data_IF_124674346265
#
_entry.id   IF_124674346265
#
_cell.length_a   1.000
_cell.length_b   1.000
_cell.length_c   1.000
_cell.angle_alpha   90.00
_cell.angle_beta   90.00
_cell.angle_gamma   90.00
#
_symmetry.space_group_name_H-M   'P 1'
#
loop_
_entity.id
_entity.type
_entity.pdbx_description
1 polymer ?
#
# COMPACT_ATOMS: atom_id res chain seq x y z
N UNK A 1 33.18 -5.24 -9.76
CA UNK A 1 32.36 -5.71 -8.39
C UNK A 1 32.32 -4.37 -7.00
N UNK A 2 33.18 -3.81 -6.97
CA UNK A 2 32.90 -2.75 -6.31
C UNK A 2 32.59 -1.60 -6.56
N UNK A 3 32.03 -1.02 -7.84
CA UNK A 3 31.54 0.30 -8.28
C UNK A 3 29.94 -0.39 -8.33
N UNK A 4 29.62 -1.21 -8.68
CA UNK A 4 28.37 -2.00 -8.74
C UNK A 4 27.48 -2.17 -7.55
N UNK A 5 28.29 -2.73 -6.10
CA UNK A 5 27.90 -2.03 -4.57
C UNK A 5 28.21 -0.65 -4.47
N UNK A 6 28.60 0.04 -4.10
CA UNK A 6 29.04 1.60 -4.71
C UNK A 6 27.32 1.98 -4.97
N UNK A 7 27.03 1.78 -6.62
CA UNK A 7 26.04 2.15 -6.95
C UNK A 7 24.86 1.78 -6.49
N UNK A 8 25.05 0.34 -5.89
CA UNK A 8 23.68 -0.29 -5.97
C UNK A 8 23.47 0.44 -4.05
N UNK A 9 24.26 0.70 -3.08
CA UNK A 9 23.99 1.35 -2.03
C UNK A 9 23.50 2.72 -2.15
N UNK A 10 24.55 3.27 -3.15
CA UNK A 10 23.68 4.90 -3.52
C UNK A 10 21.89 4.53 -3.82
N UNK A 11 21.93 4.51 -4.85
CA UNK A 11 20.62 3.82 -5.29
C UNK A 11 19.59 3.76 -4.71
N UNK A 12 19.61 2.24 -3.69
CA UNK A 12 18.88 2.18 -1.99
C UNK A 12 18.62 3.20 -1.24
N UNK A 13 20.15 3.69 -1.07
CA UNK A 13 19.35 5.10 -0.39
C UNK A 13 18.63 5.92 -0.73
N UNK A 14 19.17 6.50 -2.07
CA UNK A 14 18.33 7.47 -2.56
C UNK A 14 16.82 6.87 -2.70
N UNK A 15 16.17 6.10 -3.20
CA UNK A 15 15.23 5.04 -3.22
C UNK A 15 14.25 5.59 -1.51
N UNK A 16 14.99 4.97 -0.80
CA UNK A 16 14.78 5.00 0.93
C UNK A 16 14.37 6.93 0.86
N UNK A 17 15.06 7.53 0.70
CA UNK A 17 14.80 9.14 0.83
C UNK A 17 13.55 9.32 -0.13
N UNK A 18 13.33 8.91 -1.12
CA UNK A 18 12.38 9.38 -2.31
C UNK A 18 11.10 8.62 -1.45
N UNK A 19 10.85 7.66 -1.06
CA UNK A 19 9.72 6.96 -0.22
C UNK A 19 9.50 7.73 1.09
N UNK A 20 10.44 8.25 1.74
CA UNK A 20 9.91 9.21 3.02
C UNK A 20 9.78 10.40 2.49
N UNK A 21 10.15 11.02 1.42
CA UNK A 21 9.27 12.59 0.99
C UNK A 21 8.19 12.21 0.36
N UNK A 22 7.56 11.18 -0.39
CA UNK A 22 6.41 11.16 -1.14
C UNK A 22 5.59 10.73 -0.04
N UNK A 23 5.86 9.53 1.12
CA UNK A 23 4.81 9.47 2.53
C UNK A 23 4.52 10.76 2.99
N UNK A 24 5.25 11.68 3.03
CA UNK A 24 4.96 13.33 3.44
C UNK A 24 4.54 13.81 2.69
N UNK A 25 4.79 13.74 1.48
CA UNK A 25 3.72 14.54 0.04
C UNK A 25 2.43 14.16 -0.12
N UNK A 26 2.32 12.21 0.16
CA UNK A 26 0.92 12.38 -0.01
C UNK A 26 -0.21 12.47 1.43
N UNK A 27 0.13 13.03 2.29
CA UNK A 27 -0.42 13.31 3.47
C UNK A 27 -0.93 15.05 3.10
N UNK A 28 -0.08 15.65 2.38
CA UNK A 28 -0.08 17.22 2.40
C UNK A 28 -0.96 17.41 0.89
N UNK A 29 -0.93 16.42 -0.51
CA UNK A 29 -1.12 16.68 -1.65
C UNK A 29 -3.25 16.32 -1.54
N UNK A 30 -3.22 15.25 -0.71
CA UNK A 30 -4.58 15.00 0.05
C UNK A 30 -5.55 16.23 1.07
N UNK A 31 -4.67 17.09 1.39
CA UNK A 31 -5.37 18.17 2.18
C UNK A 31 -6.62 18.89 1.86
N UNK A 32 -6.81 19.23 0.34
CA UNK A 32 -7.58 19.58 -0.11
C UNK A 32 -9.16 19.11 0.47
N UNK A 33 -8.98 17.73 0.40
CA UNK A 33 -10.28 16.29 0.50
C UNK A 33 -10.94 17.44 1.75
N UNK A 34 -9.95 18.00 2.92
CA UNK A 34 -11.07 18.70 3.75
C UNK A 34 -11.68 20.12 3.55
N UNK A 35 -12.25 20.00 1.43
CA UNK A 35 -12.74 21.45 2.15
C UNK A 35 -11.97 22.90 2.55
N UNK A 36 -10.28 22.77 2.45
CA UNK A 36 -10.05 24.24 2.68
C UNK A 36 -9.63 24.73 1.95
N UNK A 37 -10.18 25.99 1.72
CA UNK A 37 -9.94 27.06 0.71
C UNK A 37 -8.38 27.60 0.29
N UNK A 38 -7.45 26.54 -0.25
CA UNK A 38 -6.38 27.01 -0.48
C UNK A 38 -6.30 28.33 -2.09
N UNK A 39 -5.47 28.97 -1.88
CA UNK A 39 -4.73 29.61 -2.69
C UNK A 39 -4.73 28.88 -4.17
N UNK A 40 -5.09 29.71 -5.55
CA UNK A 40 -5.02 29.06 -6.70
C UNK A 40 -3.56 28.80 -7.42
N UNK A 41 -2.49 29.57 -6.58
CA UNK A 41 -1.44 28.79 -7.00
C UNK A 41 -0.76 27.94 -5.70
N UNK A 42 -1.12 27.34 -4.63
CA UNK A 42 -1.22 26.13 -3.78
C UNK A 42 -2.08 25.17 -4.58
N UNK A 43 -3.13 25.27 -5.26
CA UNK A 43 -4.27 23.97 -5.81
C UNK A 43 -3.38 23.60 -7.05
N UNK A 44 -3.11 24.79 -7.80
CA UNK A 44 -2.12 24.39 -9.46
C UNK A 44 -1.37 23.51 -8.42
N UNK A 45 -0.32 23.80 -7.73
CA UNK A 45 1.20 23.00 -6.77
C UNK A 45 0.39 21.72 -6.69
N UNK A 46 -0.63 21.48 -5.58
CA UNK A 46 -0.80 20.15 -5.28
C UNK A 46 -1.43 19.22 -6.55
N UNK A 47 -2.22 20.03 -7.19
CA UNK A 47 -2.35 19.25 -8.13
C UNK A 47 -1.54 18.52 -8.98
N UNK A 48 -0.34 19.25 -9.67
CA UNK A 48 1.13 19.01 -10.31
C UNK A 48 1.84 17.56 -9.40
N UNK A 49 1.94 17.78 -8.14
CA UNK A 49 2.53 17.08 -7.34
C UNK A 49 1.36 15.93 -7.16
N UNK A 50 0.20 15.51 -7.12
CA UNK A 50 -0.97 14.44 -7.07
C UNK A 50 0.05 13.45 -8.27
N UNK A 51 -0.31 13.61 -9.00
CA UNK A 51 0.18 13.11 -10.60
C UNK A 51 1.31 12.24 -10.27
N UNK A 52 2.35 12.89 -9.51
CA UNK A 52 3.54 12.53 -8.89
C UNK A 52 3.38 11.19 -7.91
N UNK A 53 2.84 11.66 -6.39
CA UNK A 53 2.74 11.20 -5.14
C UNK A 53 1.58 9.82 -5.25
N UNK A 54 0.95 10.15 -6.32
CA UNK A 54 -0.41 8.78 -6.46
C UNK A 54 0.29 7.25 -7.54
N UNK A 55 1.37 7.68 -7.55
CA UNK A 55 2.13 6.53 -8.61
C UNK A 55 1.37 6.01 -9.42
N UNK A 56 0.13 7.23 -10.13
CA UNK A 56 -0.76 6.20 -11.18
C UNK A 56 0.27 6.03 -12.45
N UNK A 57 1.06 5.02 -12.36
CA UNK A 57 1.55 4.45 -13.79
C UNK A 57 1.08 3.85 -14.83
N UNK A 58 -0.32 3.54 -14.19
CA UNK A 58 -1.43 2.60 -15.01
C UNK A 58 -2.12 3.67 -15.91
N UNK A 59 -2.05 2.94 -17.77
CA UNK A 59 -3.06 3.95 -18.42
C UNK A 59 -4.80 3.80 -17.85
N UNK A 60 -5.51 4.47 -17.63
CA UNK A 60 -6.70 4.49 -17.47
C UNK A 60 -7.72 3.62 -17.89
N UNK A 61 -7.18 3.46 -19.49
CA UNK A 61 -7.31 2.51 -20.19
C UNK A 61 -7.78 1.48 -20.56
N UNK A 62 -7.07 0.81 -19.19
CA UNK A 62 -6.61 -0.54 -19.15
C UNK A 62 -7.62 -1.13 -18.06
N UNK A 63 -7.86 -0.94 -17.47
CA UNK A 63 -8.89 -0.99 -16.47
C UNK A 63 -10.25 -1.50 -16.57
N UNK A 64 -10.49 -0.43 -18.02
CA UNK A 64 -11.98 -0.59 -18.35
C UNK A 64 -12.14 -1.42 -19.35
N UNK A 65 -11.08 -2.38 -19.72
CA UNK A 65 -10.70 -3.36 -20.71
C UNK A 65 -10.87 -4.79 -19.84
N UNK A 66 -10.95 -4.64 -19.04
CA UNK A 66 -11.10 -6.30 -17.91
C UNK A 66 -11.85 -6.03 -17.69
N UNK A 67 -12.77 -5.14 -17.00
CA UNK A 67 -13.78 -4.37 -16.01
C UNK A 67 -15.16 -4.31 -16.59
N UNK A 68 -16.21 -4.66 -16.46
CA UNK A 68 -17.20 -3.79 -16.80
C UNK A 68 -17.79 -3.39 -15.81
N UNK A 69 -17.49 -1.85 -15.14
CA UNK A 69 -18.17 -1.32 -14.21
C UNK A 69 -19.39 -0.38 -14.78
N UNK A 70 -20.59 -0.24 -14.15
CA UNK A 70 -21.73 0.78 -14.30
C UNK A 70 -21.17 2.22 -13.71
N UNK A 71 -21.43 3.02 -15.11
CA UNK A 71 -21.10 4.14 -14.60
C UNK A 71 -21.52 5.21 -14.01
N UNK A 72 -20.75 5.33 -12.67
CA UNK A 72 -21.65 6.24 -11.65
C UNK A 72 -20.59 7.28 -11.13
N UNK A 73 -21.52 8.63 -10.77
CA UNK A 73 -20.21 9.85 -10.64
C UNK A 73 -19.83 9.28 -9.57
N UNK A 74 -18.54 9.75 -9.35
CA UNK A 74 -17.40 10.05 -8.10
C UNK A 74 -18.08 10.60 -7.06
N UNK A 75 -17.11 10.24 -5.42
CA UNK A 75 -17.71 10.70 -4.42
C UNK A 75 -17.98 12.20 -4.30
N UNK A 76 -17.58 12.92 -4.93
CA UNK A 76 -17.29 14.39 -4.67
C UNK A 76 -16.20 14.72 -5.34
N UNK A 77 -16.59 16.15 -5.85
CA UNK A 77 -14.89 16.70 -6.64
C UNK A 77 -14.02 17.25 -6.57
N UNK A 78 -13.70 16.92 -4.74
CA UNK A 78 -12.87 17.18 -4.26
C UNK A 78 -11.55 16.11 -4.36
N UNK A 79 -12.09 14.63 -4.55
CA UNK A 79 -12.29 13.43 -4.11
C UNK A 79 -11.58 13.18 -5.59
N UNK A 80 -12.33 13.49 -6.80
CA UNK A 80 -12.30 13.50 -7.94
C UNK A 80 -11.12 14.06 -8.28
N UNK A 81 -10.36 15.63 -8.06
CA UNK A 81 -9.33 16.51 -8.78
C UNK A 81 -7.90 15.79 -8.06
N UNK A 82 -8.75 14.90 -6.33
CA UNK A 82 -7.50 13.72 -6.11
C UNK A 82 -7.51 12.62 -6.72
N UNK A 83 -7.66 12.23 -7.96
CA UNK A 83 -7.82 10.89 -8.67
C UNK A 83 -8.46 10.08 -8.02
N UNK A 84 -9.51 9.99 -7.65
CA UNK A 84 -10.33 9.32 -6.63
C UNK A 84 -11.73 9.25 -7.74
N UNK A 85 -12.02 9.30 -9.14
CA UNK A 85 -12.99 9.60 -9.82
C UNK A 85 -14.07 8.34 -9.84
N UNK A 86 -13.53 7.16 -8.89
CA UNK A 86 -14.75 6.38 -9.26
C UNK A 86 -14.91 5.62 -7.83
N UNK A 87 -16.63 5.13 -7.85
CA UNK A 87 -16.81 4.57 -7.00
C UNK A 87 -16.10 3.16 -6.34
N UNK A 88 -15.78 3.12 -7.10
CA UNK A 88 -15.24 1.57 -7.41
C UNK A 88 -13.55 1.64 -7.37
N UNK A 89 -13.40 0.75 -6.13
CA UNK A 89 -11.54 0.93 -5.53
C UNK A 89 -10.96 0.79 -6.17
N UNK A 90 -11.28 -0.47 -7.16
CA UNK A 90 -10.89 -1.05 -8.13
C UNK A 90 -9.95 -0.20 -9.32
N UNK A 91 -10.69 0.89 -9.87
CA UNK A 91 -10.98 1.70 -10.79
C UNK A 91 -9.61 2.84 -10.27
N UNK A 92 -9.80 2.92 -9.08
CA UNK A 92 -9.08 4.20 -8.19
C UNK A 92 -7.14 3.92 -7.65
N UNK A 93 -7.28 2.60 -7.44
CA UNK A 93 -6.30 2.04 -7.27
C UNK A 93 -5.33 1.49 -8.36
N UNK A 94 -5.25 1.66 -9.45
CA UNK A 94 -5.33 1.36 -10.73
C UNK A 94 -3.50 0.51 -11.12
N UNK A 95 -2.10 1.26 -10.65
CA UNK A 95 -1.34 0.77 -10.28
C UNK A 95 -1.48 -0.19 -9.35
N UNK A 96 -1.42 0.16 -8.12
CA UNK A 96 -1.41 -0.66 -6.74
C UNK A 96 -2.41 -2.07 -6.89
N UNK A 97 -3.31 -1.85 -7.87
CA UNK A 97 -4.44 -3.07 -7.95
C UNK A 97 -3.65 -3.97 -8.90
N UNK A 98 -2.69 -3.59 -9.98
CA UNK A 98 -1.59 -4.16 -11.04
C UNK A 98 -0.33 -4.70 -10.13
N UNK A 99 0.31 -3.92 -9.48
CA UNK A 99 1.18 -4.57 -8.30
C UNK A 99 0.81 -5.62 -7.40
N UNK A 100 -0.62 -5.52 -7.32
CA UNK A 100 -1.10 -6.65 -6.37
C UNK A 100 -1.69 -8.00 -6.88
N UNK A 101 -1.40 -7.53 -8.36
CA UNK A 101 -2.15 -9.55 -9.00
C UNK A 101 -0.64 -9.64 -9.54
N UNK A 102 0.60 -8.48 -9.67
CA UNK A 102 1.69 -9.53 -9.47
C UNK A 102 2.46 -10.03 -8.49
N UNK A 103 2.06 -9.15 -7.27
CA UNK A 103 2.21 -10.18 -6.04
C UNK A 103 1.52 -11.94 -6.07
N UNK A 104 0.24 -11.49 -6.31
CA UNK A 104 -0.47 -12.82 -6.30
C UNK A 104 -0.14 -13.47 -7.34
N UNK A 105 0.73 -13.50 -8.35
CA UNK A 105 1.48 -14.09 -9.31
C UNK A 105 2.62 -15.05 -8.71
N UNK A 106 3.45 -14.41 -8.39
CA UNK A 106 4.81 -14.52 -7.43
C UNK A 106 4.15 -15.63 -6.51
N UNK A 107 2.98 -15.63 -5.46
CA UNK A 107 2.81 -16.03 -4.69
C UNK A 107 2.10 -17.53 -5.18
N UNK A 108 1.63 -17.61 -6.66
CA UNK A 108 1.43 -18.76 -7.16
C UNK A 108 2.27 -19.57 -7.80
N UNK A 109 3.45 -18.44 -8.26
CA UNK A 109 4.76 -19.48 -8.47
C UNK A 109 5.64 -20.44 -7.45
N UNK A 110 5.66 -19.13 -6.31
CA UNK A 110 6.08 -20.05 -4.87
C UNK A 110 5.19 -21.25 -4.34
N UNK A 111 3.81 -21.49 -4.80
CA UNK A 111 3.47 -22.84 -4.15
C UNK A 111 3.75 -23.62 -5.22
N UNK A 112 3.67 -23.20 -6.54
CA UNK A 112 4.02 -24.51 -7.85
C UNK A 112 5.36 -24.79 -7.19
N UNK A 113 5.68 -24.02 -7.03
CA UNK A 113 7.77 -24.49 -6.59
C UNK A 113 7.89 -25.14 -5.59
N UNK A 114 7.10 -25.07 -4.17
CA UNK A 114 7.00 -25.64 -3.17
C UNK A 114 6.51 -26.69 -3.59
N UNK A 115 5.40 -26.76 -4.25
CA UNK A 115 4.78 -28.61 -4.42
C UNK A 115 6.17 -29.40 -5.59
N UNK A 116 7.19 -28.88 -6.14
CA UNK A 116 8.21 -29.25 -7.24
C UNK A 116 9.63 -29.60 -6.49
N UNK A 117 9.68 -28.80 -5.60
CA UNK A 117 11.06 -28.26 -4.80
C UNK A 117 11.74 -29.96 -4.47
N UNK A 118 10.99 -30.97 -4.08
CA UNK A 118 11.50 -32.46 -3.94
C UNK A 118 12.12 -33.11 -5.02
N UNK A 119 11.46 -32.63 -6.54
CA UNK A 119 11.68 -33.39 -7.51
C UNK A 119 12.98 -32.99 -8.36
N UNK A 120 12.98 -31.19 -8.26
CA UNK A 120 14.09 -30.59 -9.75
C UNK A 120 14.68 -29.50 -8.88
N UNK A 121 15.69 -29.81 -8.50
CA UNK A 121 16.73 -28.63 -7.99
C UNK A 121 16.48 -26.78 -8.44
N UNK A 122 16.13 -27.00 -9.70
CA UNK A 122 15.63 -25.55 -10.42
C UNK A 122 14.11 -25.19 -9.33
N UNK A 123 13.35 -25.77 -9.01
CA UNK A 123 12.10 -25.22 -8.03
C UNK A 123 12.66 -25.43 -6.69
N UNK A 124 13.23 -25.88 -5.88
CA UNK A 124 13.88 -25.55 -4.89
C UNK A 124 15.07 -24.19 -4.67
N UNK A 125 15.56 -24.01 -5.87
CA UNK A 125 16.34 -22.67 -6.11
C UNK A 125 15.45 -21.50 -6.28
N UNK A 126 14.22 -21.66 -6.82
CA UNK A 126 12.96 -20.80 -6.76
C UNK A 126 12.00 -20.63 -5.86
N UNK A 127 11.97 -21.21 -4.80
CA UNK A 127 11.23 -21.43 -3.92
C UNK A 127 12.58 -21.07 -2.32
N UNK A 128 13.28 -21.48 -2.43
CA UNK A 128 14.26 -20.54 -1.26
C UNK A 128 14.11 -18.93 -1.30
N UNK A 129 14.43 -18.49 -2.96
CA UNK A 129 14.56 -16.97 -3.29
C UNK A 129 12.97 -16.43 -2.97
N UNK A 130 12.10 -17.22 -3.52
CA UNK A 130 10.80 -15.96 -3.05
C UNK A 130 10.40 -16.49 -1.78
N UNK A 131 10.81 -17.60 -0.84
CA UNK A 131 10.71 -18.17 0.57
C UNK A 131 10.72 -16.89 1.77
N UNK A 132 12.08 -16.17 1.31
CA UNK A 132 12.37 -15.10 2.19
C UNK A 132 12.21 -13.50 1.91
N UNK A 133 11.56 -13.38 0.66
CA UNK A 133 11.75 -11.99 -0.11
C UNK A 133 10.15 -11.87 -0.14
N UNK A 134 9.43 -12.79 -0.59
CA UNK A 134 7.83 -12.56 -1.08
C UNK A 134 6.74 -12.01 0.34
N UNK A 135 6.69 -12.89 1.17
CA UNK A 135 5.75 -12.65 2.36
C UNK A 135 6.36 -11.11 3.50
N UNK A 136 7.53 -11.02 3.26
CA UNK A 136 7.78 -9.98 4.30
C UNK A 136 8.39 -8.69 4.01
N UNK A 137 8.72 -8.71 2.75
CA UNK A 137 9.55 -7.39 1.99
C UNK A 137 8.61 -6.59 0.96
N UNK A 138 8.44 -7.75 0.08
CA UNK A 138 7.74 -6.60 -1.02
C UNK A 138 6.05 -6.19 -0.29
N UNK A 139 5.33 -7.13 -0.38
CA UNK A 139 3.94 -6.91 0.40
C UNK A 139 3.47 -5.85 1.09
N UNK A 140 4.87 -5.94 1.90
CA UNK A 140 4.48 -5.11 3.73
C UNK A 140 5.17 -3.67 3.08
N UNK A 141 6.27 -3.91 2.12
CA UNK A 141 6.36 -2.52 1.76
C UNK A 141 5.18 -1.91 0.60
N UNK A 142 4.60 -2.49 0.12
CA UNK A 142 3.47 -1.96 -0.87
C UNK A 142 2.50 -1.53 -0.06
N UNK A 143 2.26 -2.26 0.62
CA UNK A 143 1.15 -2.25 1.45
C UNK A 143 1.42 -0.92 2.59
N UNK A 144 2.28 -0.73 2.96
CA UNK A 144 2.96 0.62 3.39
C UNK A 144 2.99 2.00 3.04
N UNK A 145 3.58 1.89 1.58
CA UNK A 145 3.56 3.05 0.83
C UNK A 145 2.24 3.74 0.27
N UNK A 146 1.84 2.25 0.07
CA UNK A 146 -0.09 2.87 -0.27
C UNK A 146 -1.12 2.90 0.31
N UNK A 147 -0.74 2.66 1.96
CA UNK A 147 -1.72 2.54 2.91
C UNK A 147 -2.83 3.73 2.76
N UNK A 148 -2.22 5.23 2.76
CA UNK A 148 -3.28 6.26 2.61
C UNK A 148 -4.53 5.86 1.41
N UNK A 149 -3.86 5.77 -0.01
CA UNK A 149 -4.49 5.54 -1.22
C UNK A 149 -5.55 4.39 -1.23
N UNK A 150 -4.76 3.38 -0.20
CA UNK A 150 -5.66 1.88 -0.32
C UNK A 150 -6.59 2.37 0.97
N UNK A 151 -6.49 2.97 1.81
CA UNK A 151 -7.78 3.41 3.20
C UNK A 151 -8.54 4.35 1.91
N UNK A 152 -8.13 5.50 1.58
CA UNK A 152 -9.47 6.38 0.79
C UNK A 152 -10.36 5.07 -0.31
N UNK A 153 -9.46 4.76 -0.96
CA UNK A 153 -10.32 4.08 -2.27
C UNK A 153 -11.29 2.95 -1.81
N UNK A 154 -10.86 2.24 -0.50
CA UNK A 154 -11.81 1.08 -0.07
C UNK A 154 -12.61 2.19 0.73
N UNK A 155 -12.47 3.27 1.59
CA UNK A 155 -13.37 3.27 2.58
C UNK A 155 -14.80 4.16 1.34
N UNK A 156 -14.21 5.21 0.41
CA UNK A 156 -15.37 5.46 -0.80
C UNK A 156 -16.28 3.97 -1.39
N UNK A 157 -15.36 3.26 -1.41
CA UNK A 157 -15.89 1.83 -1.96
C UNK A 157 -17.27 1.27 -0.93
N UNK A 158 -16.65 1.35 0.15
CA UNK A 158 -17.69 0.85 1.72
C UNK A 158 -18.87 1.44 1.70
N UNK A 159 -18.54 3.16 1.49
CA UNK A 159 -20.25 4.23 1.10
C UNK A 159 -21.20 3.83 0.15
N UNK A 160 -20.99 2.60 -0.93
CA UNK A 160 -21.59 2.74 -1.84
C UNK A 160 -21.50 1.22 -2.78
N UNK A 161 -21.26 0.72 -1.65
CA UNK A 161 -21.62 -1.10 -1.71
C UNK A 161 -23.21 -1.57 -2.29
N UNK A 162 -23.13 -1.66 -3.17
CA UNK A 162 -24.46 -2.69 -3.96
C UNK A 162 -24.14 -4.06 -3.91
N UNK A 163 -25.16 -4.51 -3.36
CA UNK A 163 -25.50 -6.47 -3.58
C UNK A 163 -26.38 -6.77 -4.39
N UNK A 164 -27.40 -5.86 -4.91
CA UNK A 164 -28.46 -6.54 -5.97
C UNK A 164 -28.95 -4.97 -6.60
N UNK A 165 -29.71 -5.27 -8.24
CA UNK A 165 -29.64 -4.00 -8.79
C UNK A 165 -29.67 -4.11 -10.10
N UNK A 166 -30.28 -3.36 -11.02
CA UNK A 166 -30.03 -3.70 -12.31
C UNK A 166 -28.48 -3.37 -12.87
N UNK A 167 -27.64 -2.43 -11.78
CA UNK A 167 -25.83 -2.16 -12.08
C UNK A 167 -25.29 -3.20 -11.69
N UNK A 168 -25.84 -4.47 -10.90
CA UNK A 168 -25.17 -5.43 -10.29
C UNK A 168 -24.50 -6.54 -11.41
N UNK A 169 -23.21 -6.25 -11.66
CA UNK A 169 -23.02 -7.76 -12.43
C UNK A 169 -21.31 -8.36 -12.15
N UNK A 170 -20.78 -9.67 -12.29
CA UNK A 170 -19.48 -9.90 -11.85
C UNK A 170 -18.51 -8.57 -11.32
N UNK A 171 -18.26 -7.82 -12.60
CA UNK A 171 -17.28 -6.95 -12.02
C UNK A 171 -17.30 -6.12 -10.46
N UNK A 172 -18.43 -5.83 -10.50
CA UNK A 172 -19.24 -5.51 -9.02
C UNK A 172 -19.10 -6.25 -8.00
N UNK A 173 -19.56 -7.54 -7.87
CA UNK A 173 -19.37 -8.09 -7.09
C UNK A 173 -17.94 -8.39 -6.86
N UNK A 174 -17.07 -9.03 -8.01
CA UNK A 174 -15.73 -9.07 -7.43
C UNK A 174 -15.23 -7.75 -6.80
N UNK A 175 -15.32 -6.33 -7.29
CA UNK A 175 -14.80 -5.12 -6.32
C UNK A 175 -15.38 -5.14 -4.78
N UNK A 176 -16.79 -5.73 -4.64
CA UNK A 176 -17.33 -4.86 -3.33
C UNK A 176 -16.54 -6.57 -2.40
N UNK A 177 -16.31 -7.71 -2.94
CA UNK A 177 -15.70 -8.73 -2.12
C UNK A 177 -13.68 -8.51 -2.00
N UNK A 178 -13.31 -7.55 -2.77
CA UNK A 178 -12.21 -7.20 -2.94
C UNK A 178 -12.15 -6.37 -2.09
N UNK A 179 -12.96 -4.90 -1.65
CA UNK A 179 -13.28 -4.10 -0.95
C UNK A 179 -13.22 -4.42 0.31
N UNK A 180 -13.95 -5.73 0.88
CA UNK A 180 -14.48 -6.09 2.05
C UNK A 180 -12.93 -6.82 2.41
N UNK A 181 -12.21 -8.13 1.87
CA UNK A 181 -11.11 -8.22 2.13
C UNK A 181 -10.02 -7.33 2.49
N UNK A 182 -10.09 -6.46 1.33
CA UNK A 182 -8.70 -5.04 1.58
C UNK A 182 -9.18 -4.10 2.75
N UNK A 183 -10.26 -3.76 3.02
CA UNK A 183 -11.02 -3.44 4.57
C UNK A 183 -10.30 -4.10 5.53
N UNK A 184 -10.74 -5.11 5.61
CA UNK A 184 -10.02 -6.09 7.04
C UNK A 184 -8.27 -6.15 7.16
N UNK A 185 -8.22 -6.41 6.29
CA UNK A 185 -6.72 -6.30 6.06
C UNK A 185 -5.92 -5.00 6.10
N UNK A 186 -6.57 -3.68 5.82
CA UNK A 186 -5.88 -1.96 6.26
C UNK A 186 -6.15 -2.03 7.72
N UNK A 187 -7.08 -2.52 8.21
CA UNK A 187 -7.98 -2.34 9.49
C UNK A 187 -7.05 -3.56 10.22
N UNK A 188 -6.27 -4.48 10.56
CA UNK A 188 -5.99 -5.51 11.11
C UNK A 188 -4.34 -4.95 10.86
N UNK A 189 -3.86 -4.80 10.11
CA UNK A 189 -2.37 -4.29 9.54
C UNK A 189 -1.40 -3.87 10.57
N UNK A 190 -2.12 -2.26 11.59
CA UNK A 190 -1.55 -1.64 12.37
C UNK A 190 -1.73 -2.46 13.65
N UNK A 191 -2.34 -3.20 13.85
CA UNK A 191 -2.33 -4.00 15.55
C UNK A 191 -1.60 -5.35 15.13
N UNK A 192 -1.22 -5.65 13.78
CA UNK A 192 -0.49 -7.19 13.75
C UNK A 192 0.72 -6.25 13.80
N UNK A 193 1.22 -5.50 12.68
CA UNK A 193 2.70 -4.96 12.68
C UNK A 193 3.04 -4.50 14.42
N UNK A 194 2.26 -3.79 15.47
CA UNK A 194 2.52 -3.79 16.57
C UNK A 194 3.41 -4.81 17.57
N UNK A 195 2.05 -6.01 17.18
CA UNK A 195 2.33 -7.32 17.75
C UNK A 195 3.27 -7.73 17.54
N UNK A 196 3.59 -8.15 16.15
CA UNK A 196 4.74 -8.34 15.38
C UNK A 196 6.12 -8.10 16.30
N UNK A 197 6.38 -6.86 16.04
CA UNK A 197 7.37 -6.60 16.59
C UNK A 197 7.78 -5.95 17.98
N UNK A 198 6.58 -5.80 19.00
CA UNK A 198 6.80 -6.48 20.63
C UNK A 198 7.05 -7.74 20.97
N UNK A 199 6.47 -8.57 20.32
CA UNK A 199 6.54 -10.35 20.42
C UNK A 199 8.09 -10.81 19.90
N UNK A 200 8.66 -10.05 18.79
CA UNK A 200 10.10 -10.22 18.11
C UNK A 200 11.12 -9.22 18.81
N UNK A 201 10.54 -8.24 19.86
CA UNK A 201 12.04 -6.93 20.00
C UNK A 201 13.31 -7.28 19.97
N UNK A 202 13.19 -8.56 20.62
CA UNK A 202 14.67 -9.08 21.33
C UNK A 202 15.70 -9.93 20.22
N UNK A 203 14.50 -10.43 18.84
CA UNK A 203 15.41 -10.72 17.90
C UNK A 203 15.37 -9.93 16.93
N UNK A 204 15.29 -8.57 17.29
CA UNK A 204 15.85 -7.71 15.86
C UNK A 204 17.21 -7.30 15.99
N UNK A 205 17.86 -8.06 16.52
CA UNK A 205 19.33 -7.91 16.37
C UNK A 205 20.14 -9.12 15.97
N UNK A 206 19.50 -10.13 15.45
CA UNK A 206 19.86 -11.11 14.88
C UNK A 206 20.16 -11.24 13.80
N UNK A 207 21.02 -11.48 13.22
CA UNK A 207 21.36 -11.25 11.15
C UNK A 207 20.73 -12.42 10.45
N UNK A 208 20.00 -13.65 11.03
CA UNK A 208 18.80 -14.31 10.45
C UNK A 208 17.86 -13.92 10.44
N UNK A 209 16.97 -13.21 11.62
CA UNK A 209 16.00 -12.49 11.48
C UNK A 209 16.24 -11.12 10.62
N UNK A 210 17.27 -10.42 10.66
CA UNK A 210 17.30 -9.34 9.83
C UNK A 210 17.61 -9.81 8.45
N UNK A 211 17.91 -11.09 8.23
CA UNK A 211 18.33 -11.04 6.69
C UNK A 211 16.36 -11.46 6.02
N UNK A 212 15.51 -12.35 6.97
CA UNK A 212 14.77 -12.63 7.15
C UNK A 212 13.15 -11.78 7.08
N UNK A 213 13.64 -10.58 7.98
CA UNK A 213 12.57 -9.19 8.26
C UNK A 213 13.27 -7.86 7.69
N UNK A 214 14.11 -8.04 8.19
CA UNK A 214 15.09 -6.64 7.68
C UNK A 214 14.17 -5.29 7.42
N UNK A 215 13.68 -5.78 5.97
CA UNK A 215 12.85 -4.60 5.34
C UNK A 215 11.69 -3.94 5.75
N UNK A 216 11.07 -4.95 6.96
CA UNK A 216 10.00 -4.43 7.57
C UNK A 216 10.11 -3.32 8.61
N UNK A 217 11.53 -3.06 9.42
CA UNK A 217 11.73 -2.10 9.90
C UNK A 217 12.81 -1.33 9.68
N UNK A 218 13.10 -1.44 8.18
CA UNK A 218 14.32 -0.50 7.89
C UNK A 218 13.65 0.69 8.02
N UNK A 219 14.82 1.68 8.19
CA UNK A 219 14.67 2.83 8.50
C UNK A 219 14.41 3.08 9.92
N UNK A 220 13.79 2.34 10.84
CA UNK A 220 14.15 2.45 12.44
C UNK A 220 15.42 2.24 13.06
N UNK A 221 15.77 3.50 13.66
CA UNK A 221 16.37 3.04 14.74
C UNK A 221 16.30 2.85 16.20
N UNK A 222 16.79 1.63 15.99
CA UNK A 222 16.99 0.11 17.05
C UNK A 222 17.60 0.72 18.34
N UNK A 223 17.53 1.15 19.14
CA UNK A 223 18.23 1.93 20.62
C UNK A 223 18.77 0.67 21.26
N UNK A 224 19.92 0.95 22.00
CA UNK A 224 20.33 -0.55 23.10
C UNK A 224 19.68 0.06 24.01
N UNK A 225 18.95 0.95 24.45
CA UNK A 225 17.71 1.63 25.33
C UNK A 225 16.57 0.77 25.34
N UNK A 226 15.76 0.15 26.47
CA UNK A 226 14.68 -0.79 25.84
C UNK A 226 13.60 0.38 25.72
N UNK A 227 13.46 1.26 26.43
CA UNK A 227 12.31 2.42 26.54
C UNK A 227 12.43 3.29 24.82
N UNK A 228 13.81 3.80 24.29
CA UNK A 228 13.88 4.34 23.06
C UNK A 228 12.76 2.74 21.93
N UNK A 229 13.62 1.76 22.23
CA UNK A 229 13.33 0.59 21.38
C UNK A 229 11.73 0.81 21.51
N UNK A 230 11.27 0.45 22.46
CA UNK A 230 9.71 0.36 22.50
C UNK A 230 8.85 1.69 21.73
N UNK A 231 9.58 3.00 22.05
CA UNK A 231 9.39 4.00 20.94
C UNK A 231 9.21 3.67 19.82
N UNK A 232 10.55 3.79 19.38
CA UNK A 232 10.49 3.07 17.78
C UNK A 232 9.72 2.37 17.21
N UNK A 233 9.61 0.84 18.22
CA UNK A 233 8.51 0.02 17.28
C UNK A 233 6.96 0.74 17.40
N UNK A 234 6.89 1.16 18.10
CA UNK A 234 5.36 2.31 17.89
C UNK A 234 5.18 2.95 16.47
N UNK A 235 6.26 3.59 16.30
CA UNK A 235 6.47 4.26 15.20
C UNK A 235 5.47 3.96 14.13
N UNK A 236 5.20 2.73 13.04
CA UNK A 236 4.75 1.91 12.31
C UNK A 236 3.46 1.77 12.69
N UNK A 237 2.98 1.48 13.78
CA UNK A 237 1.65 1.38 14.36
C UNK A 237 0.84 2.84 13.97
N UNK A 238 1.63 3.62 14.96
CA UNK A 238 1.18 5.48 14.37
C UNK A 238 0.95 6.07 13.08
N UNK A 239 2.30 4.99 12.73
CA UNK A 239 1.89 5.78 11.07
C UNK A 239 0.38 5.56 10.28
N UNK A 240 0.51 3.78 10.27
CA UNK A 240 -0.52 3.66 9.51
C UNK A 240 -1.84 4.58 10.44
N UNK A 241 -2.04 4.05 11.99
CA UNK A 241 -3.67 4.77 12.48
C UNK A 241 -3.71 6.74 12.08
N UNK A 242 -2.73 7.21 12.11
CA UNK A 242 -2.62 8.61 11.65
C UNK A 242 -3.24 8.67 10.06
N UNK A 243 -3.04 7.56 8.88
CA UNK A 243 -3.60 7.83 7.66
C UNK A 243 -4.99 7.09 7.71
N UNK A 244 -5.55 6.33 8.46
CA UNK A 244 -6.25 5.51 8.42
C UNK A 244 -7.45 6.48 9.13
N UNK A 245 -7.12 7.41 10.19
CA UNK A 245 -7.95 8.11 11.07
C UNK A 245 -8.41 9.75 9.77
N UNK A 246 -7.06 10.28 8.95
CA UNK A 246 -7.50 10.87 8.30
C UNK A 246 -8.24 10.98 6.93
N UNK A 247 -8.37 9.60 6.28
CA UNK A 247 -8.58 9.22 5.48
C UNK A 247 -10.23 8.84 6.05
N UNK A 248 -10.47 8.07 6.92
CA UNK A 248 -11.67 7.93 7.84
C UNK A 248 -12.30 9.39 7.98
N UNK A 249 -12.03 10.52 8.76
CA UNK A 249 -12.07 11.73 8.60
C UNK A 249 -12.53 12.57 7.58
N UNK A 250 -11.65 12.56 6.43
CA UNK A 250 -11.94 12.72 4.87
C UNK A 250 -13.36 12.24 4.49
N UNK A 251 -13.83 11.39 4.66
CA UNK A 251 -14.70 10.79 4.18
C UNK A 251 -16.05 10.81 5.13
N UNK A 252 -16.27 10.68 6.15
CA UNK A 252 -16.79 10.35 7.25
C UNK A 252 -17.43 11.42 7.66
N UNK A 253 -16.98 13.05 8.26
CA UNK A 253 -16.48 13.84 8.78
C UNK A 253 -17.29 15.02 7.20
N UNK A 254 -18.14 14.66 6.68
CA UNK A 254 -18.34 15.96 5.42
C UNK A 254 -19.00 16.77 6.20
N UNK A 255 -19.19 18.15 6.04
CA UNK A 255 -19.27 19.62 6.83
C UNK A 255 -21.16 19.01 6.97
#
# INVERSE_FOLDING_TARGET
MILNFIVSLIMAASLNQLYSMLNGLQLAVHMPLFFTPFPANANFFITFIITVATFDIMPEKVLPLIFDFPVKPGYNLAFEACGYGSMYPVMNLGTCFFLFNIYLLQVCIWAFSYLLKDRFAYFQRCFDKYDKVLFWGSLIRLLFEGYLELCLSVLIGLTDMEWSGVNYNGSVLYCNIFTIILSILLLAMPFWIYIFYTVNMDEMDDEEFVERYGDIYEGLVLSTDKDKRQAAVFYPFWFCMRRLIFAAVAIFLPE
#
